data_IF_012347002884
#
_entry.id   IF_012347002884
#
_cell.length_a   1.000
_cell.length_b   1.000
_cell.length_c   1.000
_cell.angle_alpha   90.00
_cell.angle_beta   90.00
_cell.angle_gamma   90.00
#
_symmetry.space_group_name_H-M   'P 1'
#
loop_
_entity.id
_entity.type
_entity.pdbx_description
1 polymer ?
#
# COMPACT_ATOMS: atom_id res chain seq x y z
N UNK A 1 -33.02 -7.23 10.12
CA UNK A 1 -31.94 -6.62 10.22
C UNK A 1 -30.83 -7.36 9.85
N UNK A 2 -29.97 -7.04 8.91
CA UNK A 2 -28.64 -8.26 8.65
C UNK A 2 -27.80 -7.96 9.61
N UNK A 3 -27.40 -9.29 10.15
CA UNK A 3 -26.70 -9.37 11.00
C UNK A 3 -24.82 -8.55 10.31
N UNK A 4 -24.35 -7.76 11.26
CA UNK A 4 -22.96 -7.51 10.90
C UNK A 4 -22.37 -8.39 10.80
N UNK A 5 -21.43 -8.48 9.29
CA UNK A 5 -19.75 -9.42 9.39
C UNK A 5 -19.05 -9.00 10.36
N UNK A 6 -18.18 -9.30 10.63
CA UNK A 6 -16.87 -9.01 11.94
C UNK A 6 -15.46 -7.60 11.08
N UNK A 7 -15.75 -8.45 9.38
CA UNK A 7 -15.06 -6.58 9.05
C UNK A 7 -16.11 -5.92 8.91
N UNK A 8 -17.11 -5.27 8.56
CA UNK A 8 -18.04 -4.33 9.01
C UNK A 8 -18.65 -3.80 10.58
N UNK A 9 -18.30 -4.66 11.52
CA UNK A 9 -18.34 -3.97 12.62
C UNK A 9 -16.67 -3.42 13.12
N UNK A 10 -15.02 -4.18 12.66
CA UNK A 10 -14.28 -3.55 12.39
C UNK A 10 -14.18 -2.45 11.98
N UNK A 11 -14.39 -2.01 10.76
CA UNK A 11 -14.34 -1.02 9.43
C UNK A 11 -15.64 0.07 10.86
N UNK A 12 -16.71 -0.18 11.25
CA UNK A 12 -17.33 0.77 12.00
C UNK A 12 -16.71 1.19 13.16
N UNK A 13 -16.10 0.44 14.09
CA UNK A 13 -15.80 0.76 15.35
C UNK A 13 -14.46 1.55 15.35
N UNK A 14 -13.59 1.04 13.94
CA UNK A 14 -12.34 2.22 14.20
C UNK A 14 -12.76 3.49 13.50
N UNK A 15 -13.49 3.34 12.86
CA UNK A 15 -14.36 4.75 12.11
C UNK A 15 -14.80 5.44 13.69
N UNK A 16 -15.25 5.14 14.43
CA UNK A 16 -16.00 5.46 15.71
C UNK A 16 -17.79 5.74 15.19
N UNK A 17 -17.93 5.25 14.17
CA UNK A 17 -19.20 5.45 13.77
C UNK A 17 -20.19 3.86 14.18
N UNK A 18 -19.61 2.95 14.61
CA UNK A 18 -20.80 1.62 15.12
C UNK A 18 -21.32 2.34 16.18
N UNK A 19 -23.34 1.93 15.75
CA UNK A 19 -24.22 2.60 16.65
C UNK A 19 -24.62 2.02 17.94
N UNK A 20 -24.69 2.08 19.02
CA UNK A 20 -24.61 1.32 19.75
C UNK A 20 -25.65 0.03 20.01
N UNK A 21 -26.48 0.00 19.30
CA UNK A 21 -27.41 -0.73 18.96
C UNK A 21 -26.84 -2.58 18.04
N UNK A 22 -25.98 -1.70 17.24
CA UNK A 22 -25.77 -2.35 16.11
C UNK A 22 -24.64 -3.38 17.11
N UNK A 23 -23.81 -2.75 18.20
CA UNK A 23 -22.86 -2.91 19.01
C UNK A 23 -23.44 -3.77 19.80
N UNK A 24 -24.48 -3.97 20.75
CA UNK A 24 -25.26 -4.52 21.61
C UNK A 24 -25.52 -6.25 20.74
N UNK A 25 -26.01 -5.77 19.25
CA UNK A 25 -26.34 -7.39 18.59
C UNK A 25 -24.90 -8.45 18.72
N UNK A 26 -24.16 -8.09 18.09
CA UNK A 26 -22.94 -8.38 18.61
C UNK A 26 -22.39 -9.89 19.65
N UNK A 27 -22.25 -11.09 18.97
CA UNK A 27 -21.89 -12.19 20.18
C UNK A 27 -20.99 -11.34 21.45
N UNK A 28 -21.00 -11.70 22.24
CA UNK A 28 -20.06 -10.97 23.40
C UNK A 28 -18.47 -11.42 23.09
N UNK A 29 -18.17 -12.64 22.35
CA UNK A 29 -16.65 -12.96 22.06
C UNK A 29 -16.44 -11.85 20.92
N UNK A 30 -17.86 -11.36 20.01
CA UNK A 30 -17.43 -10.79 19.04
C UNK A 30 -16.80 -8.99 19.43
N UNK A 31 -17.76 -8.76 20.50
CA UNK A 31 -17.43 -7.75 21.27
C UNK A 31 -16.07 -7.65 22.02
N UNK A 32 -15.04 -8.93 22.34
CA UNK A 32 -14.17 -8.81 23.02
C UNK A 32 -12.88 -8.66 22.02
N UNK A 33 -13.47 -9.17 20.72
CA UNK A 33 -12.88 -9.40 19.76
C UNK A 33 -12.13 -8.11 18.79
N UNK A 34 -13.36 -6.84 19.38
CA UNK A 34 -12.92 -5.37 18.65
C UNK A 34 -12.52 -4.82 19.73
N UNK A 35 -12.91 -5.46 21.13
CA UNK A 35 -11.93 -4.63 22.27
C UNK A 35 -10.37 -5.23 21.87
N UNK A 36 -9.96 -6.08 21.59
CA UNK A 36 -8.51 -6.52 21.39
C UNK A 36 -8.16 -5.65 20.10
N UNK A 37 -8.66 -5.73 18.90
CA UNK A 37 -8.36 -4.85 18.00
C UNK A 37 -7.92 -3.19 18.19
N UNK A 38 -9.00 -2.50 18.97
CA UNK A 38 -8.36 -1.56 19.44
C UNK A 38 -7.25 -1.59 20.32
N UNK A 39 -7.32 -2.09 21.50
CA UNK A 39 -5.66 -2.16 22.29
C UNK A 39 -4.51 -2.31 21.17
N UNK A 40 -4.85 -3.03 20.37
CA UNK A 40 -3.48 -3.26 19.30
C UNK A 40 -3.61 -2.29 18.49
N UNK A 41 -4.22 -1.06 18.12
CA UNK A 41 -3.93 0.26 17.65
C UNK A 41 -3.80 0.90 18.24
N UNK A 42 -3.88 1.57 19.52
CA UNK A 42 -4.25 2.19 20.90
C UNK A 42 -2.58 1.90 21.70
N UNK A 43 -1.81 0.83 20.89
CA UNK A 43 -0.25 0.44 21.26
C UNK A 43 -0.59 -0.41 23.04
N UNK A 44 -1.88 -0.65 23.33
CA UNK A 44 -2.27 -1.35 24.18
C UNK A 44 -1.58 -2.77 24.40
N UNK A 45 -0.39 -3.10 24.09
CA UNK A 45 -0.04 -4.32 23.86
C UNK A 45 -0.58 -5.55 24.94
N UNK A 46 0.08 -5.02 26.33
CA UNK A 46 0.07 -5.34 27.62
C UNK A 46 -1.80 -6.31 27.44
N UNK A 47 -2.70 -5.45 27.01
CA UNK A 47 -4.09 -5.85 27.19
C UNK A 47 -4.15 -6.64 26.00
N UNK A 48 -3.68 -5.92 24.54
CA UNK A 48 -4.33 -7.20 23.74
C UNK A 48 -4.00 -8.47 23.55
N UNK A 49 -2.24 -8.74 24.15
CA UNK A 49 -1.91 -10.22 24.50
C UNK A 49 -2.97 -10.65 25.43
N UNK A 50 -3.54 -10.11 26.45
CA UNK A 50 -4.51 -11.19 27.69
C UNK A 50 -5.69 -11.30 27.04
N UNK A 51 -5.98 -10.36 25.86
CA UNK A 51 -7.63 -10.68 25.41
C UNK A 51 -7.56 -11.83 24.25
N UNK A 52 -5.84 -11.57 23.31
CA UNK A 52 -5.76 -12.35 22.24
C UNK A 52 -5.97 -14.26 23.02
N UNK A 53 -5.35 -14.32 24.20
CA UNK A 53 -5.45 -15.62 24.23
C UNK A 53 -6.69 -16.24 25.22
N UNK A 54 -7.76 -14.99 25.63
CA UNK A 54 -8.98 -16.05 26.02
C UNK A 54 -10.24 -16.08 24.79
N UNK A 55 -10.10 -14.82 24.36
CA UNK A 55 -10.57 -15.11 22.90
C UNK A 55 -10.20 -16.39 22.28
N UNK A 56 -9.28 -16.66 22.06
CA UNK A 56 -8.75 -17.97 21.06
C UNK A 56 -9.30 -19.26 22.01
N UNK A 57 -9.16 -19.00 23.08
CA UNK A 57 -9.34 -20.54 23.88
C UNK A 57 -10.86 -20.81 23.74
N UNK A 58 -11.83 -19.06 23.91
CA UNK A 58 -13.75 -18.91 23.79
C UNK A 58 -14.18 -19.42 22.38
N UNK A 59 -12.90 -19.05 21.30
CA UNK A 59 -13.23 -19.09 19.97
C UNK A 59 -13.57 -20.62 19.87
N UNK A 60 -12.99 -21.49 20.35
CA UNK A 60 -13.39 -22.82 19.76
C UNK A 60 -13.89 -23.70 20.74
N UNK A 61 -14.61 -23.00 21.82
CA UNK A 61 -15.21 -23.81 23.08
C UNK A 61 -16.64 -24.00 22.83
N UNK A 62 -17.54 -25.48 22.87
CA UNK A 62 -19.04 -25.44 22.28
C UNK A 62 -19.92 -24.42 22.27
N UNK A 63 -19.67 -23.73 23.26
CA UNK A 63 -20.13 -22.90 23.73
C UNK A 63 -20.57 -21.31 23.46
N UNK A 64 -19.39 -21.12 22.39
CA UNK A 64 -18.89 -19.86 22.28
C UNK A 64 -18.54 -19.76 20.26
N UNK A 65 -18.55 -21.06 20.16
CA UNK A 65 -17.68 -21.45 19.00
C UNK A 65 -17.88 -20.24 17.63
N UNK A 66 -16.73 -19.56 17.14
CA UNK A 66 -17.02 -19.05 16.10
C UNK A 66 -15.67 -19.08 15.31
N UNK A 67 -15.31 -19.45 14.31
CA UNK A 67 -14.36 -19.94 13.52
C UNK A 67 -14.08 -18.45 12.59
N UNK A 68 -14.63 -17.86 12.46
CA UNK A 68 -14.21 -16.28 11.93
C UNK A 68 -13.46 -15.69 12.95
N UNK A 69 -13.63 -15.71 13.95
CA UNK A 69 -12.91 -14.72 14.97
C UNK A 69 -11.85 -15.76 15.91
N UNK A 70 -11.66 -17.20 15.55
CA UNK A 70 -10.73 -18.02 15.73
C UNK A 70 -9.63 -17.49 14.83
N UNK A 71 -9.98 -17.45 13.33
CA UNK A 71 -9.14 -17.13 12.70
C UNK A 71 -8.52 -15.86 12.48
N UNK A 72 -9.24 -15.08 12.87
CA UNK A 72 -8.48 -13.20 13.06
C UNK A 72 -7.54 -13.20 14.45
N UNK A 73 -7.96 -13.74 15.29
CA UNK A 73 -7.43 -13.60 16.69
C UNK A 73 -5.82 -14.64 16.46
N UNK A 74 -5.72 -15.65 15.60
CA UNK A 74 -4.52 -16.33 15.33
C UNK A 74 -3.63 -15.61 14.51
N UNK A 75 -4.40 -15.05 13.54
CA UNK A 75 -3.07 -13.41 12.03
C UNK A 75 -2.76 -12.69 13.47
N UNK A 76 -4.08 -12.06 14.29
CA UNK A 76 -3.14 -10.89 15.07
C UNK A 76 -2.42 -11.53 16.13
N UNK A 77 -2.56 -12.49 16.32
CA UNK A 77 -1.51 -13.01 17.76
C UNK A 77 -0.14 -13.07 16.82
N UNK A 78 -0.03 -13.77 16.18
CA UNK A 78 0.91 -13.69 14.87
C UNK A 78 1.95 -12.30 14.76
N UNK A 79 1.09 -11.75 14.37
CA UNK A 79 1.49 -10.44 14.47
C UNK A 79 2.06 -9.37 15.56
N UNK A 80 1.29 -9.37 16.87
CA UNK A 80 1.74 -8.50 17.64
C UNK A 80 2.97 -9.66 19.13
N UNK A 81 3.73 -10.76 18.47
CA UNK A 81 4.08 -11.55 19.07
C UNK A 81 3.92 -12.02 19.91
N UNK A 82 2.42 -12.88 20.24
CA UNK A 82 2.04 -13.88 21.08
C UNK A 82 2.29 -15.43 20.43
N UNK A 83 3.23 -15.47 19.31
CA UNK A 83 3.35 -16.65 18.98
C UNK A 83 5.06 -16.94 18.97
N UNK A 84 5.31 -18.02 18.91
CA UNK A 84 7.04 -17.98 18.97
C UNK A 84 7.50 -18.06 17.31
N UNK A 85 8.34 -17.42 17.12
CA UNK A 85 9.26 -16.88 15.81
C UNK A 85 8.79 -18.21 15.15
N UNK A 86 9.06 -19.49 15.20
CA UNK A 86 8.88 -20.52 14.33
C UNK A 86 7.86 -21.26 13.91
N UNK A 87 6.91 -20.53 14.78
CA UNK A 87 5.15 -20.56 14.55
C UNK A 87 4.20 -19.53 13.76
N UNK A 88 4.99 -18.30 14.00
CA UNK A 88 4.13 -17.65 12.75
C UNK A 88 3.75 -17.73 11.26
N UNK A 89 5.15 -18.27 10.63
CA UNK A 89 4.44 -18.57 9.22
C UNK A 89 2.90 -19.77 9.47
N UNK A 90 2.99 -20.71 10.35
CA UNK A 90 2.14 -21.64 10.17
C UNK A 90 0.93 -20.94 10.42
N UNK A 91 0.81 -20.15 11.45
CA UNK A 91 -0.43 -19.71 12.13
C UNK A 91 -1.09 -18.64 10.97
N UNK A 92 0.18 -17.34 10.35
CA UNK A 92 -0.63 -16.91 9.35
C UNK A 92 -1.19 -17.88 8.19
N UNK A 93 -1.02 -19.11 7.42
CA UNK A 93 -0.99 -19.92 6.74
C UNK A 93 -2.62 -20.12 7.45
N UNK A 94 -2.28 -20.87 8.20
CA UNK A 94 -3.30 -21.44 8.94
C UNK A 94 -4.87 -20.68 9.04
N UNK A 95 -4.36 -18.83 9.28
CA UNK A 95 -5.26 -18.15 9.29
C UNK A 95 -6.39 -17.69 8.01
N UNK A 96 -4.81 -17.23 7.30
CA UNK A 96 -5.18 -17.07 5.44
C UNK A 96 -6.26 -18.55 4.59
N UNK A 97 -5.95 -19.79 5.23
CA UNK A 97 -6.61 -20.75 4.69
C UNK A 97 -8.19 -21.02 5.41
N UNK A 98 -8.03 -20.61 6.23
CA UNK A 98 -9.76 -20.56 7.22
C UNK A 98 -10.43 -19.42 6.32
N UNK A 99 -9.68 -18.52 6.70
CA UNK A 99 -10.78 -16.98 5.70
C UNK A 99 -10.67 -17.05 4.78
N UNK A 100 -10.16 -17.85 3.44
CA UNK A 100 -10.63 -18.41 1.92
C UNK A 100 -11.53 -19.42 2.46
N UNK A 101 -11.56 -20.11 3.52
CA UNK A 101 -12.73 -20.67 3.38
C UNK A 101 -13.93 -20.66 3.89
N UNK A 102 -13.70 -19.35 5.10
CA UNK A 102 -15.39 -19.05 5.46
C UNK A 102 -16.20 -17.57 4.86
N UNK A 103 -14.95 -16.80 4.48
CA UNK A 103 -14.91 -15.54 3.59
C UNK A 103 -14.19 -14.94 2.50
N UNK A 104 -14.16 -15.61 1.58
CA UNK A 104 -13.17 -15.74 0.20
C UNK A 104 -13.59 -14.14 -0.53
N UNK A 105 -12.84 -13.43 -0.67
CA UNK A 105 -13.23 -12.29 -1.11
C UNK A 105 -13.27 -11.26 -0.28
N UNK A 106 -13.13 -11.47 1.09
CA UNK A 106 -13.53 -10.47 2.08
C UNK A 106 -11.63 -9.73 2.66
N UNK A 107 -12.54 -8.59 2.90
CA UNK A 107 -11.09 -7.60 3.62
C UNK A 107 -10.45 -8.43 4.71
N UNK A 108 -11.09 -9.12 5.35
CA UNK A 108 -10.32 -10.06 6.42
C UNK A 108 -9.35 -11.32 5.51
N UNK A 109 -9.67 -12.02 4.23
CA UNK A 109 -9.05 -12.59 4.02
C UNK A 109 -8.03 -11.56 2.85
N UNK A 110 -8.47 -10.72 2.20
CA UNK A 110 -7.15 -10.24 1.72
C UNK A 110 -6.40 -9.54 2.98
N UNK A 111 -6.31 -9.30 3.64
CA UNK A 111 -5.18 -8.58 5.00
C UNK A 111 -4.93 -10.24 5.28
N UNK A 112 -5.28 -11.22 5.55
CA UNK A 112 -4.74 -11.98 5.78
C UNK A 112 -2.93 -12.85 4.69
N UNK A 113 -3.70 -12.66 3.43
CA UNK A 113 -3.02 -12.91 2.39
C UNK A 113 -2.10 -11.62 2.19
N UNK A 114 -2.14 -10.40 2.88
CA UNK A 114 -1.05 -9.60 2.76
C UNK A 114 0.16 -9.69 4.00
N UNK A 115 -0.41 -10.05 5.25
CA UNK A 115 0.30 -10.71 6.18
C UNK A 115 1.08 -11.75 6.06
N UNK A 116 0.78 -12.82 5.33
CA UNK A 116 1.30 -13.77 5.22
C UNK A 116 2.51 -13.36 4.00
N UNK A 117 1.72 -13.02 2.77
CA UNK A 117 2.73 -12.42 1.93
C UNK A 117 4.18 -11.69 2.24
N UNK A 118 3.71 -10.58 3.63
CA UNK A 118 4.80 -9.87 4.57
C UNK A 118 5.87 -10.64 4.65
N UNK A 119 5.34 -11.64 6.18
CA UNK A 119 5.96 -12.76 6.19
C UNK A 119 7.19 -13.32 5.36
N UNK A 120 6.77 -13.86 4.67
CA UNK A 120 7.15 -14.38 3.30
C UNK A 120 8.78 -13.68 2.59
N UNK A 121 8.21 -12.51 2.57
CA UNK A 121 9.23 -11.41 2.02
C UNK A 121 10.49 -11.09 3.38
N UNK A 122 9.75 -11.41 4.47
CA UNK A 122 10.65 -10.98 5.98
C UNK A 122 11.70 -11.47 5.71
N UNK A 123 11.26 -13.15 5.59
CA UNK A 123 12.29 -14.38 6.15
C UNK A 123 12.95 -14.61 4.44
N UNK A 124 13.08 -13.50 3.53
CA UNK A 124 13.83 -14.32 2.29
C UNK A 124 12.90 -14.92 1.30
N UNK A 125 11.90 -15.56 1.85
CA UNK A 125 10.86 -16.06 0.51
C UNK A 125 10.29 -15.38 -0.59
N UNK A 126 10.85 -14.87 -1.42
CA UNK A 126 10.35 -13.63 -2.13
C UNK A 126 9.38 -14.16 -3.44
N UNK A 127 9.83 -15.56 -4.20
CA UNK A 127 8.46 -15.93 -4.98
C UNK A 127 7.63 -16.58 -4.55
N UNK A 128 7.48 -16.85 -2.80
CA UNK A 128 6.33 -17.60 -1.95
C UNK A 128 5.16 -15.85 -1.76
N UNK A 129 6.66 -14.96 -1.36
CA UNK A 129 5.35 -13.90 -1.34
C UNK A 129 4.66 -13.20 -2.78
N UNK A 130 5.48 -13.18 -3.64
CA UNK A 130 5.13 -13.20 -4.83
C UNK A 130 3.49 -13.90 -5.29
N UNK A 131 4.03 -15.29 -5.20
CA UNK A 131 2.81 -16.23 -5.22
C UNK A 131 1.28 -15.88 -4.20
N UNK A 132 1.78 -15.62 -3.22
CA UNK A 132 0.47 -15.37 -2.00
C UNK A 132 -0.12 -14.07 -2.90
N UNK A 133 0.72 -13.04 -3.12
CA UNK A 133 -0.07 -11.60 -3.83
C UNK A 133 -0.67 -11.99 -4.47
N UNK A 134 -0.49 -13.29 -5.49
CA UNK A 134 -1.08 -13.19 -6.39
C UNK A 134 -2.45 -14.02 -6.54
N UNK A 135 -2.90 -14.33 -5.00
CA UNK A 135 -4.29 -14.37 -5.10
C UNK A 135 -5.02 -13.52 -4.57
N UNK A 136 -4.39 -12.24 -4.31
CA UNK A 136 -4.56 -10.79 -4.06
C UNK A 136 -5.52 -10.14 -5.37
N UNK A 137 -6.42 -9.77 -5.56
CA UNK A 137 -7.16 -9.16 -7.41
C UNK A 137 -8.74 -8.76 -7.29
N UNK A 138 -9.10 -7.99 -7.80
CA UNK A 138 -10.39 -7.38 -7.93
C UNK A 138 -11.60 -8.58 -8.33
N UNK A 139 -10.81 -9.52 -9.43
CA UNK A 139 -11.00 -11.37 -9.64
C UNK A 139 -11.54 -11.87 -8.66
N UNK A 140 -11.14 -11.72 -7.69
CA UNK A 140 -11.48 -12.52 -6.36
C UNK A 140 -12.32 -11.69 -5.16
N UNK A 141 -12.67 -10.42 -5.67
CA UNK A 141 -13.97 -9.96 -4.68
C UNK A 141 -13.30 -9.16 -3.67
N UNK A 142 -11.64 -8.65 -3.80
CA UNK A 142 -11.27 -7.94 -2.89
C UNK A 142 -11.27 -6.66 -2.77
N UNK A 143 -11.00 -5.84 -1.59
CA UNK A 143 -11.40 -4.45 -1.96
C UNK A 143 -10.11 -3.72 -2.65
N UNK A 144 -10.31 -3.05 -3.16
CA UNK A 144 -9.55 -2.10 -4.04
C UNK A 144 -8.21 -1.39 -3.60
N UNK A 145 -8.37 -0.91 -2.10
CA UNK A 145 -7.90 -0.26 -1.48
C UNK A 145 -6.34 -1.41 -1.09
N UNK A 146 -7.17 -2.62 -0.93
CA UNK A 146 -6.31 -3.69 -0.29
C UNK A 146 -5.25 -4.20 -1.75
N UNK A 147 -6.05 -4.40 -2.51
CA UNK A 147 -5.27 -4.82 -3.96
C UNK A 147 -4.35 -4.07 -4.30
N UNK A 148 -4.55 -2.49 -4.01
CA UNK A 148 -3.54 -1.67 -4.25
C UNK A 148 -2.73 -1.81 -3.88
N UNK A 149 -2.63 -1.83 -2.21
CA UNK A 149 -1.21 -2.68 -1.24
C UNK A 149 -0.77 -3.05 -1.97
N UNK A 150 -1.08 -4.68 -2.50
CA UNK A 150 -0.56 -5.87 -2.63
C UNK A 150 0.07 -5.75 -3.69
N UNK A 151 -0.45 -4.22 -4.61
CA UNK A 151 0.47 -4.13 -6.16
C UNK A 151 1.69 -3.40 -5.68
N UNK A 152 1.33 -2.21 -4.61
CA UNK A 152 2.65 -1.53 -3.89
C UNK A 152 3.82 -2.85 -3.64
N UNK A 153 3.42 -3.91 -2.77
CA UNK A 153 4.37 -4.51 -2.48
C UNK A 153 5.11 -5.46 -3.11
N UNK A 154 4.27 -5.79 -4.13
CA UNK A 154 4.61 -6.41 -5.11
C UNK A 154 5.49 -5.71 -6.25
N UNK A 155 5.57 -4.45 -6.61
CA UNK A 155 6.22 -3.75 -7.00
C UNK A 155 7.82 -3.34 -6.60
N UNK A 156 7.88 -3.46 -4.93
CA UNK A 156 8.70 -3.49 -4.23
C UNK A 156 9.62 -4.66 -4.41
N UNK A 157 8.61 -6.04 -4.49
CA UNK A 157 9.45 -7.54 -4.61
C UNK A 157 9.98 -7.62 -5.60
N UNK A 158 9.68 -6.75 -6.96
CA UNK A 158 10.17 -6.97 -8.34
C UNK A 158 11.69 -6.07 -8.49
N UNK A 159 11.74 -4.79 -7.75
CA UNK A 159 12.57 -3.87 -7.51
C UNK A 159 14.14 -4.88 -6.88
N UNK A 160 13.44 -5.36 -6.16
CA UNK A 160 14.36 -6.64 -5.04
C UNK A 160 15.16 -7.36 -5.97
N UNK A 161 14.56 -8.07 -6.66
CA UNK A 161 14.83 -9.07 -7.75
C UNK A 161 15.49 -8.77 -9.31
N UNK A 162 15.74 -6.87 -9.36
CA UNK A 162 16.36 -6.76 -10.28
C UNK A 162 14.84 -6.62 -11.68
N UNK A 163 13.95 -6.76 -11.34
CA UNK A 163 12.63 -6.70 -12.41
C UNK A 163 12.49 -5.70 -12.65
N UNK A 164 12.88 -4.58 -12.85
CA UNK A 164 12.44 -2.73 -13.47
C UNK A 164 11.35 -2.93 -13.62
N UNK A 165 11.70 -3.44 -14.98
CA UNK A 165 9.97 -3.67 -15.71
C UNK A 165 8.52 -3.88 -15.13
N UNK A 166 8.67 -5.33 -14.24
CA UNK A 166 7.39 -5.77 -13.83
C UNK A 166 7.16 -4.53 -12.19
N UNK A 167 8.26 -4.16 -11.73
CA UNK A 167 7.97 -2.85 -10.79
C UNK A 167 7.15 -2.33 -11.14
N UNK A 168 7.55 -1.21 -12.25
CA UNK A 168 7.01 -0.36 -12.79
C UNK A 168 5.37 -0.26 -12.96
N UNK A 169 4.97 -1.65 -13.63
CA UNK A 169 3.81 -1.57 -13.78
C UNK A 169 3.23 -2.08 -12.75
N UNK A 170 3.34 -2.62 -11.97
CA UNK A 170 2.62 -3.17 -10.21
C UNK A 170 3.11 -1.41 -9.66
N UNK A 171 4.19 -0.38 -9.50
CA UNK A 171 3.77 1.00 -9.20
C UNK A 171 3.07 1.50 -9.25
N UNK A 172 2.64 1.59 -10.62
CA UNK A 172 1.57 2.21 -11.71
C UNK A 172 0.41 1.99 -11.13
N UNK A 173 0.47 0.71 -11.48
CA UNK A 173 -1.25 0.14 -10.70
C UNK A 173 -1.55 0.38 -9.44
N UNK A 174 -0.74 0.44 -8.69
CA UNK A 174 -0.91 0.78 -7.58
C UNK A 174 -1.45 2.23 -7.14
N UNK A 175 -0.52 2.93 -8.09
CA UNK A 175 -1.11 4.39 -7.19
C UNK A 175 -2.15 4.74 -8.33
N UNK A 176 -2.54 4.07 -9.74
CA UNK A 176 -3.78 4.71 -9.76
C UNK A 176 -5.04 3.72 -8.91
N UNK A 177 -4.89 2.49 -8.51
CA UNK A 177 -5.87 1.97 -7.88
C UNK A 177 -5.97 2.87 -6.40
N UNK A 178 -4.91 3.63 -5.79
CA UNK A 178 -4.76 4.61 -4.49
C UNK A 178 -5.73 5.88 -4.76
N UNK A 179 -5.38 5.93 -6.12
CA UNK A 179 -6.28 7.72 -6.66
C UNK A 179 -7.40 7.17 -6.98
N UNK A 180 -7.94 6.07 -7.36
CA UNK A 180 -9.62 5.76 -7.45
C UNK A 180 -10.46 6.02 -6.11
N UNK A 181 -9.03 5.48 -4.90
CA UNK A 181 -10.50 5.14 -4.07
C UNK A 181 -9.91 6.52 -3.06
N UNK A 182 -9.20 7.46 -3.35
CA UNK A 182 -9.00 9.15 -2.56
C UNK A 182 -7.68 8.69 -1.61
N UNK A 183 -7.11 7.95 -1.67
CA UNK A 183 -6.17 7.68 -0.93
C UNK A 183 -4.75 8.45 -1.48
N UNK A 184 -4.55 9.95 -1.17
CA UNK A 184 -3.41 10.41 -1.95
C UNK A 184 -2.28 10.00 -1.25
N UNK A 185 -2.18 10.02 0.20
CA UNK A 185 -0.77 9.54 0.70
C UNK A 185 -0.10 8.30 0.28
N UNK A 186 -0.97 7.27 0.46
CA UNK A 186 -0.94 6.16 -0.57
C UNK A 186 -0.29 6.05 -2.13
N UNK A 187 -0.89 7.24 -2.79
CA UNK A 187 -0.64 7.33 -4.14
C UNK A 187 0.67 7.78 -4.36
N UNK A 188 1.00 8.90 -3.28
CA UNK A 188 2.13 9.87 -3.43
C UNK A 188 3.30 8.96 -3.62
N UNK A 189 3.03 8.17 -2.32
CA UNK A 189 4.38 7.12 -2.20
C UNK A 189 4.52 6.02 -3.20
N UNK A 190 3.38 5.81 -4.05
CA UNK A 190 3.29 4.70 -5.05
C UNK A 190 3.97 5.78 -6.73
N UNK A 191 3.51 6.69 -6.41
CA UNK A 191 4.10 7.65 -7.68
C UNK A 191 5.58 7.82 -7.43
N UNK A 192 6.06 8.37 -6.39
CA UNK A 192 7.41 8.34 -6.01
C UNK A 192 8.42 7.48 -6.06
N UNK A 193 8.24 6.42 -5.37
CA UNK A 193 8.30 4.88 -5.69
C UNK A 193 8.95 4.76 -7.21
N UNK A 194 7.51 4.54 -8.10
CA UNK A 194 8.05 4.25 -9.48
C UNK A 194 8.95 5.63 -9.92
N UNK A 195 8.54 6.74 -9.96
CA UNK A 195 9.69 7.74 -10.24
C UNK A 195 11.10 7.63 -10.43
N UNK A 196 11.44 7.27 -9.08
CA UNK A 196 13.00 7.06 -8.82
C UNK A 196 13.36 6.22 -9.22
N UNK A 197 12.38 4.20 -9.61
CA UNK A 197 13.04 3.89 -10.55
C UNK A 197 12.68 4.03 -12.10
N UNK A 198 11.61 4.91 -12.34
CA UNK A 198 12.20 5.17 -13.67
C UNK A 198 13.25 6.40 -14.24
N UNK A 199 13.57 7.02 -13.21
CA UNK A 199 14.49 8.05 -13.32
C UNK A 199 15.99 7.66 -13.44
N UNK A 200 16.31 6.19 -12.43
CA UNK A 200 17.11 5.51 -12.99
C UNK A 200 17.19 5.00 -14.07
N UNK A 201 15.75 3.76 -14.34
CA UNK A 201 16.34 3.38 -15.42
C UNK A 201 16.32 4.25 -16.67
N UNK A 202 16.06 5.46 -16.90
CA UNK A 202 16.27 6.50 -17.85
C UNK A 202 17.59 6.77 -17.80
N UNK A 203 18.60 7.04 -17.16
CA UNK A 203 19.49 7.21 -16.70
C UNK A 203 20.96 6.13 -17.28
N UNK A 204 20.24 4.89 -17.09
CA UNK A 204 21.13 3.97 -17.57
C UNK A 204 21.12 3.83 -19.19
N UNK A 205 19.55 3.74 -19.52
CA UNK A 205 19.59 3.28 -21.01
C UNK A 205 18.25 3.53 -21.13
N UNK A 206 17.72 5.37 -21.55
CA UNK A 206 16.30 5.63 -22.05
C UNK A 206 15.67 4.30 -23.29
N UNK A 207 16.23 4.23 -24.07
CA UNK A 207 15.72 3.76 -25.55
C UNK A 207 15.73 2.06 -24.71
N UNK A 208 16.18 1.65 -24.43
CA UNK A 208 16.09 0.08 -23.90
C UNK A 208 14.96 -0.16 -23.00
N UNK A 209 15.22 0.98 -22.05
CA UNK A 209 14.19 1.00 -21.14
C UNK A 209 12.64 1.34 -21.73
N UNK A 210 12.65 1.75 -22.36
CA UNK A 210 11.29 2.06 -23.31
C UNK A 210 10.97 0.90 -23.90
N UNK A 211 11.85 0.35 -24.53
CA UNK A 211 11.41 -1.15 -25.55
C UNK A 211 10.96 -1.97 -24.80
N UNK A 212 11.82 -2.47 -23.69
CA UNK A 212 11.43 -3.35 -22.66
C UNK A 212 10.32 -3.19 -21.55
N UNK A 213 10.02 -1.81 -21.17
CA UNK A 213 8.71 -2.38 -20.87
C UNK A 213 7.19 -2.05 -21.38
N UNK A 214 7.55 -1.69 -22.72
CA UNK A 214 6.83 -1.68 -23.64
C UNK A 214 6.38 -3.17 -24.27
N UNK A 215 7.22 -3.49 -24.32
CA UNK A 215 7.10 -5.45 -24.66
C UNK A 215 7.17 -6.33 -23.41
N UNK A 216 6.74 -5.98 -22.15
CA UNK A 216 6.73 -6.87 -21.30
C UNK A 216 5.41 -6.68 -20.71
N UNK A 217 4.83 -8.08 -21.38
CA UNK A 217 3.21 -8.38 -20.77
C UNK A 217 3.00 -8.85 -19.29
N UNK A 218 1.94 -7.96 -18.90
CA UNK A 218 1.77 -9.58 -17.26
C UNK A 218 1.54 -10.86 -17.73
N UNK A 219 2.59 -11.66 -17.04
CA UNK A 219 2.25 -12.99 -17.15
C UNK A 219 0.98 -13.48 -16.30
N UNK A 220 0.34 -13.07 -15.40
CA UNK A 220 -0.63 -13.45 -14.87
C UNK A 220 -1.86 -12.86 -15.10
N UNK A 221 -3.21 -13.33 -14.53
CA UNK A 221 -4.78 -12.37 -14.60
C UNK A 221 -4.33 -10.86 -13.88
N UNK A 222 -3.52 -10.17 -13.70
CA UNK A 222 -2.90 -9.01 -13.35
C UNK A 222 -3.34 -8.12 -14.71
N UNK A 223 -4.33 -7.18 -14.61
CA UNK A 223 -4.52 -5.84 -14.89
C UNK A 223 -3.54 -5.35 -15.86
N UNK A 224 -3.42 -4.97 -16.98
CA UNK A 224 -2.60 -4.56 -17.55
C UNK A 224 -2.20 -3.25 -17.55
N UNK A 225 -1.26 -3.07 -16.55
CA UNK A 225 -0.32 -1.69 -16.35
C UNK A 225 -0.03 -1.28 -17.97
N UNK A 226 -0.25 0.02 -18.04
CA UNK A 226 0.23 0.79 -19.32
C UNK A 226 1.55 1.63 -18.69
N UNK A 227 1.81 1.23 -17.89
CA UNK A 227 3.45 2.35 -17.44
C UNK A 227 4.27 1.78 -18.29
N UNK A 228 4.53 2.83 -18.53
CA UNK A 228 6.31 2.85 -19.40
C UNK A 228 7.30 3.81 -19.08
N UNK A 229 8.12 3.74 -19.05
CA UNK A 229 9.31 4.81 -18.65
C UNK A 229 9.64 5.91 -19.21
N UNK A 230 8.78 6.37 -19.84
CA UNK A 230 8.96 7.32 -21.38
C UNK A 230 9.07 9.00 -20.41
N UNK A 231 9.29 9.72 -21.27
CA UNK A 231 9.39 11.14 -20.83
C UNK A 231 7.91 11.57 -20.06
N UNK A 232 6.54 11.36 -21.02
CA UNK A 232 6.01 11.49 -20.51
C UNK A 232 5.25 10.89 -19.42
N UNK A 233 5.39 9.72 -19.03
CA UNK A 233 4.96 8.77 -17.74
C UNK A 233 5.60 9.59 -16.78
N UNK A 234 7.02 10.17 -16.74
CA UNK A 234 7.35 10.91 -15.72
C UNK A 234 6.75 11.94 -15.27
N UNK A 235 6.79 12.87 -16.63
CA UNK A 235 5.72 13.92 -16.00
C UNK A 235 4.47 13.75 -15.59
N UNK A 236 4.03 13.10 -16.25
CA UNK A 236 2.77 12.51 -15.37
C UNK A 236 2.77 12.33 -14.00
N UNK A 237 3.40 11.33 -13.48
CA UNK A 237 3.88 10.96 -11.84
C UNK A 237 4.59 12.12 -11.28
N UNK A 238 5.51 13.02 -11.78
CA UNK A 238 5.70 13.98 -10.76
C UNK A 238 5.02 15.18 -10.54
N UNK A 239 4.18 15.12 -11.64
CA UNK A 239 3.21 16.66 -11.73
C UNK A 239 2.02 16.22 -10.67
N UNK A 240 1.78 14.82 -10.56
CA UNK A 240 0.61 13.82 -9.75
C UNK A 240 1.07 14.16 -8.36
N UNK A 241 2.55 13.81 -7.80
CA UNK A 241 2.70 13.60 -6.66
C UNK A 241 2.90 15.10 -6.06
N UNK A 242 3.70 16.22 -7.11
CA UNK A 242 3.61 17.21 -6.49
C UNK A 242 2.83 17.70 -5.97
N UNK A 243 1.46 17.47 -7.30
CA UNK A 243 0.03 18.63 -6.63
C UNK A 243 -0.16 17.85 -4.93
N UNK A 244 0.19 16.76 -4.50
CA UNK A 244 -0.64 15.99 -3.69
C UNK A 244 0.55 16.35 -2.34
N UNK A 245 1.68 16.28 -2.63
CA UNK A 245 2.94 16.47 -1.55
C UNK A 245 2.72 18.24 -1.34
N UNK A 246 2.59 18.78 -2.08
CA UNK A 246 3.25 20.38 -2.47
C UNK A 246 1.65 20.71 -1.77
N UNK A 247 0.55 19.93 -0.95
CA UNK A 247 -0.76 20.96 -0.54
C UNK A 247 -0.21 21.18 1.03
N UNK A 248 0.20 20.17 1.38
CA UNK A 248 1.54 20.89 3.20
C UNK A 248 2.53 19.97 2.69
N UNK A 249 3.87 21.04 2.63
CA UNK A 249 5.01 20.13 2.78
C UNK A 249 5.51 20.40 3.73
N UNK A 250 6.06 19.25 4.20
CA UNK A 250 6.51 19.62 5.78
C UNK A 250 8.03 19.43 5.55
N UNK A 251 9.31 19.61 6.69
CA UNK A 251 10.77 19.27 7.01
C UNK A 251 10.69 17.72 6.06
N UNK A 252 10.14 16.59 6.37
CA UNK A 252 10.19 15.22 6.14
C UNK A 252 9.74 15.35 4.42
N UNK A 253 9.47 16.24 3.66
CA UNK A 253 9.60 15.80 2.69
C UNK A 253 10.48 16.29 1.65
N UNK A 254 11.49 16.57 2.25
CA UNK A 254 12.50 16.80 1.88
C UNK A 254 13.23 15.90 0.57
N UNK A 255 13.44 14.74 0.86
CA UNK A 255 13.58 13.54 -0.31
C UNK A 255 12.99 13.63 -1.78
N UNK A 256 11.75 13.64 -1.08
CA UNK A 256 10.41 13.43 -2.21
C UNK A 256 10.59 14.71 -3.24
N UNK A 257 10.67 15.72 -2.45
CA UNK A 257 10.90 17.48 -3.40
C UNK A 257 11.98 16.97 -4.51
N UNK A 258 13.32 16.59 -3.94
CA UNK A 258 14.64 16.54 -4.55
C UNK A 258 13.98 15.56 -5.32
N UNK A 259 13.47 14.57 -5.47
CA UNK A 259 12.95 13.32 -6.83
C UNK A 259 12.63 14.11 -7.54
N UNK A 260 11.52 14.99 -7.27
CA UNK A 260 10.98 15.86 -8.36
C UNK A 260 11.68 17.12 -8.87
N UNK A 261 12.89 17.28 -8.41
CA UNK A 261 13.78 18.72 -8.75
C UNK A 261 14.51 17.49 -9.93
N UNK A 262 15.05 16.36 -9.21
CA UNK A 262 15.71 15.23 -10.19
C UNK A 262 14.67 15.17 -12.03
N UNK A 263 13.75 14.62 -11.58
CA UNK A 263 12.77 14.62 -12.57
C UNK A 263 12.66 15.72 -13.59
N UNK A 264 12.40 16.74 -12.87
CA UNK A 264 12.30 18.20 -14.02
C UNK A 264 13.48 18.38 -14.61
N UNK A 265 14.64 18.08 -14.12
CA UNK A 265 16.16 17.76 -14.80
C UNK A 265 16.11 16.99 -16.24
N UNK A 266 16.09 15.74 -15.33
CA UNK A 266 16.35 14.70 -16.50
C UNK A 266 15.25 14.93 -17.58
N UNK A 267 14.06 15.15 -17.79
CA UNK A 267 12.99 15.55 -18.58
C UNK A 267 13.20 17.08 -19.22
N UNK A 268 13.93 18.18 -18.70
CA UNK A 268 13.78 19.16 -19.32
C UNK A 268 12.36 20.02 -19.24
N UNK A 269 11.73 19.53 -17.61
CA UNK A 269 10.54 19.85 -17.63
C UNK A 269 9.83 21.23 -17.48
N UNK A 270 9.76 22.30 -18.15
CA UNK A 270 9.13 23.70 -17.80
C UNK A 270 7.78 23.54 -16.52
N UNK A 271 7.07 22.49 -16.51
CA UNK A 271 5.69 22.53 -15.80
C UNK A 271 6.15 21.56 -14.86
N UNK A 272 6.81 21.30 -14.34
CA UNK A 272 7.44 20.49 -13.03
C UNK A 272 7.91 21.80 -12.24
N UNK A 273 9.36 22.25 -12.80
CA UNK A 273 9.75 23.31 -12.41
C UNK A 273 8.37 24.34 -12.24
N UNK A 274 7.57 25.08 -12.86
CA UNK A 274 6.74 26.01 -12.01
C UNK A 274 5.86 25.80 -11.57
N UNK A 275 5.01 24.01 -11.39
CA UNK A 275 4.48 23.82 -9.95
C UNK A 275 5.14 24.20 -9.09
N UNK A 276 6.58 23.49 -8.60
CA UNK A 276 7.46 24.04 -7.43
C UNK A 276 7.83 25.05 -7.03
N UNK A 277 7.78 26.31 -8.52
CA UNK A 277 8.13 27.10 -7.75
C UNK A 277 6.83 28.08 -7.26
N UNK A 278 6.02 27.68 -7.96
CA UNK A 278 4.55 28.39 -7.53
C UNK A 278 3.78 28.13 -5.72
N UNK A 279 4.81 27.11 -5.42
CA UNK A 279 4.87 26.37 -4.01
C UNK A 279 5.81 27.05 -2.98
N UNK A 280 6.74 27.50 -3.33
CA UNK A 280 8.28 27.49 -3.18
C UNK A 280 8.08 28.75 -2.02
N UNK A 281 7.34 29.30 -1.28
CA UNK A 281 6.73 30.10 -0.65
C UNK A 281 6.35 29.33 0.88
N UNK A 282 5.85 27.93 0.67
CA UNK A 282 5.07 27.05 1.72
C UNK A 282 6.81 26.09 2.51
N UNK A 283 7.78 26.06 1.63
CA UNK A 283 8.61 25.14 1.41
C UNK A 283 9.53 25.49 2.47
N UNK A 284 9.67 25.04 3.78
CA UNK A 284 10.56 25.88 4.69
C UNK A 284 12.32 25.23 4.74
N UNK A 285 12.74 24.51 3.97
CA UNK A 285 14.49 24.07 3.87
C UNK A 285 14.77 25.10 2.66
N UNK A 286 15.60 25.36 3.11
CA UNK A 286 16.16 25.96 2.07
C UNK A 286 17.42 25.59 0.98
N UNK A 287 17.46 24.60 1.42
CA UNK A 287 18.64 24.07 0.26
C UNK A 287 17.35 23.03 -0.79
N UNK A 288 16.24 22.88 -0.16
CA UNK A 288 15.14 22.80 -1.31
C UNK A 288 14.29 23.69 -1.98
N UNK A 289 14.41 24.77 -1.64
CA UNK A 289 14.38 26.63 -2.14
C UNK A 289 15.70 26.33 -2.94
N UNK A 290 16.98 26.46 -2.35
CA UNK A 290 17.85 26.54 -3.72
C UNK A 290 17.65 25.95 -5.05
N UNK A 291 17.56 24.21 -4.32
CA UNK A 291 17.53 23.39 -5.90
C UNK A 291 16.36 24.24 -6.51
N UNK A 292 15.30 24.55 -5.86
CA UNK A 292 14.22 24.72 -7.08
C UNK A 292 14.72 25.94 -8.11
N UNK A 293 14.91 26.72 -7.30
CA UNK A 293 15.45 28.02 -7.64
C UNK A 293 16.52 27.48 -9.40
N UNK A 294 17.37 27.37 -8.87
CA UNK A 294 18.24 26.56 -10.02
C UNK A 294 18.09 26.07 -11.63
N UNK A 295 16.25 25.60 -11.04
CA UNK A 295 15.78 25.00 -12.28
C UNK A 295 15.57 26.09 -13.16
N UNK A 296 16.27 25.71 -14.43
CA UNK A 296 15.75 26.94 -15.81
C UNK A 296 14.40 27.60 -15.99
N UNK A 297 14.22 28.73 -16.22
CA UNK A 297 12.75 29.28 -16.50
C UNK A 297 12.31 28.91 -18.00
N UNK A 298 10.97 28.24 -18.21
CA UNK A 298 10.65 28.15 -19.48
C UNK A 298 11.34 29.15 -20.41
N UNK A 299 12.15 28.78 -21.34
CA UNK A 299 12.51 29.75 -22.58
C UNK A 299 10.78 29.88 -23.82
N UNK A 300 9.79 30.42 -22.69
CA UNK A 300 8.66 30.56 -23.41
C UNK A 300 8.40 31.74 -23.84
N UNK A 301 9.54 32.91 -24.17
CA UNK A 301 9.38 34.12 -24.43
C UNK A 301 10.53 34.66 -25.52
N UNK A 302 11.38 33.90 -26.48
CA UNK A 302 12.09 34.38 -27.72
C UNK A 302 11.70 33.68 -29.10
N UNK A 303 10.30 33.56 -29.31
CA UNK A 303 10.08 33.71 -30.97
C UNK A 303 9.12 34.51 -31.09
N UNK A 304 9.04 35.84 -31.04
CA UNK A 304 8.62 36.83 -31.60
C UNK A 304 9.35 38.66 -31.96
N UNK A 305 9.91 37.80 -33.24
CA UNK A 305 10.76 39.10 -33.89
C UNK A 305 11.13 39.31 -34.57
#
# INVERSE_FOLDING_TARGET
>A
MSDLTLDEALALDASGTIRPEAKIALTPLRRDFLRMARAISEDGAVEALALSEEILDRSRSPGERDPEVEARVRLDRALIGAVEDARVGFELRWATDRMATLRPGSPGHALALLNLASWHASVGETMMALAVHSEISSASDHPNDLVALSRLEVGRLHQKIGDAPSSLRHLWSSASRFSEEGMKGEEAIALLEWLDLALDCLAEDAERMGDVVANTMPRTNMEPSEAKAHPEDVLDSATRAADIILEDPTGESRPDIGLLVDAAHCISSSLIAERLREKIGSIQDQQVVAWIQELEPSDSETDQS
#
